data_IF_845536879768
#
_entry.id   IF_845536879768
#
_cell.length_a   1.000
_cell.length_b   1.000
_cell.length_c   1.000
_cell.angle_alpha   90.00
_cell.angle_beta   90.00
_cell.angle_gamma   90.00
#
_symmetry.space_group_name_H-M   'P 1'
#
loop_
_entity.id
_entity.type
_entity.pdbx_description
1 polymer ?
#
# COMPACT_ATOMS: atom_id res chain seq x y z
N UNK A 1 15.70 44.30 -1.27
CA UNK A 1 15.97 42.87 -1.19
C UNK A 1 14.62 42.15 -1.16
N UNK A 2 14.90 41.21 -1.80
CA UNK A 2 13.49 40.04 -2.28
C UNK A 2 13.49 39.50 -0.80
N UNK A 3 12.37 39.93 -0.24
CA UNK A 3 11.79 38.63 0.68
C UNK A 3 11.38 37.77 -0.07
N UNK A 4 12.00 36.40 -0.12
CA UNK A 4 11.64 35.08 -0.37
C UNK A 4 10.68 34.55 0.92
N UNK A 5 9.57 34.88 1.05
CA UNK A 5 8.80 33.82 1.67
C UNK A 5 8.76 32.07 1.89
N UNK A 6 10.13 31.64 2.35
CA UNK A 6 10.20 30.03 2.21
C UNK A 6 9.04 29.12 3.20
N UNK A 7 8.33 28.16 2.88
CA UNK A 7 7.59 27.23 3.45
C UNK A 7 8.38 26.41 4.58
N UNK A 8 8.03 26.26 5.48
CA UNK A 8 9.18 25.28 6.31
C UNK A 8 8.66 24.32 6.19
N UNK A 9 9.89 23.54 5.90
CA UNK A 9 8.95 21.91 5.36
C UNK A 9 9.49 21.21 6.65
N UNK A 10 9.00 19.84 7.15
CA UNK A 10 9.22 18.80 8.34
C UNK A 10 10.75 18.59 7.75
N UNK A 11 11.88 18.15 8.50
CA UNK A 11 13.33 18.05 7.94
C UNK A 11 12.76 16.01 7.77
N UNK A 12 11.52 15.24 8.92
CA UNK A 12 11.30 13.76 8.65
C UNK A 12 10.70 13.84 7.02
N UNK A 13 9.75 14.71 6.80
CA UNK A 13 9.12 13.62 5.48
C UNK A 13 9.04 15.04 4.68
N UNK A 14 10.03 16.43 4.83
CA UNK A 14 9.38 17.52 3.80
C UNK A 14 8.02 17.79 3.42
N UNK A 15 6.88 17.65 4.31
CA UNK A 15 5.96 18.14 4.06
C UNK A 15 5.87 20.03 4.74
N UNK A 16 5.20 20.40 4.10
CA UNK A 16 4.93 21.60 4.36
C UNK A 16 3.81 21.97 5.37
N UNK A 17 3.04 20.96 5.57
CA UNK A 17 1.97 21.18 6.66
C UNK A 17 2.54 20.84 7.89
N UNK A 18 2.24 22.37 9.14
CA UNK A 18 2.79 22.35 10.23
C UNK A 18 2.04 23.26 10.66
N UNK A 19 1.54 22.93 12.25
CA UNK A 19 1.48 24.03 13.31
C UNK A 19 2.47 24.45 14.03
N UNK A 20 2.51 25.43 14.46
CA UNK A 20 3.37 26.19 15.66
C UNK A 20 2.60 25.50 17.02
N UNK A 21 3.66 25.18 17.87
CA UNK A 21 2.56 24.42 19.28
C UNK A 21 3.56 25.43 20.22
N UNK A 22 4.51 26.22 19.92
CA UNK A 22 5.39 26.84 20.83
C UNK A 22 5.95 28.03 20.10
N UNK A 23 6.22 29.11 19.85
CA UNK A 23 7.29 30.05 19.33
C UNK A 23 8.56 29.42 19.11
N UNK A 24 8.72 28.91 17.70
CA UNK A 24 10.10 27.98 16.99
C UNK A 24 9.97 26.80 16.85
N UNK A 25 8.88 26.20 17.52
CA UNK A 25 8.46 24.63 17.59
C UNK A 25 7.43 24.45 16.85
N UNK A 26 7.83 23.42 16.23
CA UNK A 26 6.47 23.16 14.44
C UNK A 26 6.32 21.57 14.86
N UNK A 27 4.62 20.85 14.72
CA UNK A 27 4.70 19.97 14.60
C UNK A 27 4.11 20.03 13.57
N UNK A 28 4.66 18.52 12.49
CA UNK A 28 4.27 18.35 11.07
C UNK A 28 2.81 17.39 11.28
N UNK A 29 2.10 18.18 9.89
CA UNK A 29 0.39 17.07 10.39
C UNK A 29 0.47 15.87 9.67
N UNK A 30 1.07 16.08 9.10
CA UNK A 30 1.37 14.95 7.56
C UNK A 30 1.75 13.56 8.86
N UNK A 31 3.40 14.00 9.12
CA UNK A 31 3.92 12.63 10.10
C UNK A 31 4.25 13.23 11.78
N UNK A 32 3.55 13.73 11.92
CA UNK A 32 3.63 14.09 13.49
C UNK A 32 4.76 14.17 14.28
N UNK A 33 6.15 14.27 13.55
CA UNK A 33 7.28 14.86 13.94
C UNK A 33 7.29 15.98 14.46
N UNK A 34 7.71 16.44 15.51
CA UNK A 34 7.79 17.70 16.55
C UNK A 34 9.29 18.26 15.85
N UNK A 35 9.40 19.30 15.73
CA UNK A 35 10.62 20.12 14.95
C UNK A 35 11.00 21.16 15.66
N UNK A 36 12.17 22.07 16.00
CA UNK A 36 12.48 23.39 16.13
C UNK A 36 12.75 24.35 15.04
N UNK A 37 13.23 25.15 15.23
CA UNK A 37 14.12 26.17 14.27
C UNK A 37 15.36 26.73 15.43
N UNK A 38 16.31 26.05 14.88
CA UNK A 38 17.59 26.34 15.76
C UNK A 38 17.94 27.79 14.91
N UNK A 39 18.13 28.56 15.89
CA UNK A 39 18.37 30.23 15.52
C UNK A 39 20.13 29.92 15.76
N UNK A 40 21.47 29.40 15.72
CA UNK A 40 22.72 29.51 15.83
C UNK A 40 23.21 30.55 15.58
N UNK A 41 22.65 31.80 14.60
CA UNK A 41 23.33 33.10 14.05
C UNK A 41 23.16 34.18 15.34
N UNK A 42 23.66 33.82 16.37
CA UNK A 42 23.47 34.97 17.74
C UNK A 42 24.98 35.87 17.60
N UNK A 43 25.05 36.70 15.93
CA UNK A 43 25.78 37.63 16.17
C UNK A 43 25.80 38.59 17.37
N UNK A 44 26.45 38.32 18.46
CA UNK A 44 26.84 38.82 19.66
C UNK A 44 27.75 40.25 19.24
N UNK A 45 27.40 41.42 19.37
CA UNK A 45 28.52 42.55 19.15
C UNK A 45 28.55 43.11 20.55
N UNK A 46 29.71 42.52 21.52
CA UNK A 46 30.22 42.80 22.93
C UNK A 46 30.32 43.73 22.69
N UNK A 47 29.84 44.98 22.85
CA UNK A 47 29.77 46.35 23.68
C UNK A 47 29.77 46.18 25.11
N UNK A 48 31.55 46.35 25.65
CA UNK A 48 31.22 46.37 27.27
C UNK A 48 31.59 47.61 27.72
N UNK A 49 29.74 48.21 28.50
CA UNK A 49 29.86 49.18 29.84
C UNK A 49 29.92 48.27 30.78
N UNK A 50 30.98 48.62 31.58
CA UNK A 50 30.55 48.31 32.71
C UNK A 50 29.92 49.37 33.78
N UNK A 51 29.05 49.22 34.26
CA UNK A 51 27.94 49.39 34.74
C UNK A 51 27.23 48.62 36.17
N UNK A 52 27.24 48.62 37.39
CA UNK A 52 27.59 47.80 38.54
C UNK A 52 25.91 46.81 38.50
N UNK A 53 25.76 45.72 39.20
CA UNK A 53 25.08 45.10 39.16
C UNK A 53 23.78 44.87 40.44
N UNK A 54 22.77 45.42 41.09
CA UNK A 54 22.12 44.69 41.82
C UNK A 54 22.17 43.60 42.24
N UNK A 55 21.69 42.84 43.43
CA UNK A 55 22.05 41.64 44.11
C UNK A 55 20.63 40.55 43.80
N UNK A 56 21.18 38.96 43.53
CA UNK A 56 19.79 38.53 43.24
C UNK A 56 19.14 37.89 44.55
N UNK A 57 18.18 37.38 44.47
CA UNK A 57 17.39 36.69 45.33
C UNK A 57 17.49 35.31 45.55
N UNK A 58 16.73 34.08 46.76
CA UNK A 58 17.20 33.29 46.98
C UNK A 58 16.83 32.18 46.54
N UNK A 59 17.79 30.63 46.37
CA UNK A 59 17.55 29.70 45.62
C UNK A 59 17.14 28.57 46.15
N UNK A 60 15.59 27.99 45.54
CA UNK A 60 14.87 26.91 46.32
C UNK A 60 16.10 25.50 46.33
N UNK A 61 15.69 24.80 47.77
CA UNK A 61 16.24 24.18 48.04
C UNK A 61 17.15 22.57 47.15
N UNK A 62 18.90 22.54 47.19
CA UNK A 62 19.11 21.31 46.45
C UNK A 62 18.52 19.87 45.97
N UNK A 63 18.17 19.42 47.23
CA UNK A 63 17.42 18.31 47.39
C UNK A 63 16.02 17.80 46.44
N UNK A 64 15.29 19.01 46.03
CA UNK A 64 14.56 18.93 45.04
C UNK A 64 14.40 18.83 43.44
N UNK A 65 15.40 19.99 43.31
CA UNK A 65 16.03 19.83 42.14
C UNK A 65 16.86 19.17 41.28
N UNK A 66 17.53 18.11 42.13
CA UNK A 66 18.11 17.32 41.21
C UNK A 66 17.79 15.68 40.87
N UNK A 67 16.00 15.71 42.13
CA UNK A 67 15.33 14.83 41.67
C UNK A 67 14.40 14.89 40.33
N UNK A 68 14.05 16.14 40.33
CA UNK A 68 13.59 16.39 38.74
C UNK A 68 14.29 16.43 37.62
N UNK A 69 15.40 17.03 37.79
CA UNK A 69 16.51 16.64 36.73
C UNK A 69 17.02 15.39 36.09
N UNK A 70 17.11 14.50 37.15
CA UNK A 70 16.87 13.25 37.52
C UNK A 70 16.19 12.14 36.46
N UNK A 71 14.81 12.67 37.01
CA UNK A 71 13.62 12.31 36.44
C UNK A 71 13.30 12.17 34.82
N UNK A 72 13.62 13.84 34.54
CA UNK A 72 13.77 14.77 33.04
C UNK A 72 14.73 13.60 32.08
N UNK A 73 16.27 13.27 32.89
CA UNK A 73 17.20 12.64 32.08
C UNK A 73 16.56 11.14 32.00
N UNK A 74 15.99 10.47 32.97
CA UNK A 74 15.62 9.38 32.41
C UNK A 74 14.37 9.22 31.83
N UNK A 75 13.61 10.21 31.25
CA UNK A 75 12.69 10.19 30.74
C UNK A 75 13.32 10.56 29.05
N UNK A 76 14.06 11.25 29.22
CA UNK A 76 14.99 11.73 28.20
C UNK A 76 15.26 10.89 27.61
N UNK A 77 15.91 9.80 28.09
CA UNK A 77 16.80 8.72 27.86
C UNK A 77 15.88 7.85 26.94
N UNK A 78 14.91 7.40 28.00
CA UNK A 78 13.56 6.45 27.14
C UNK A 78 13.13 6.95 26.30
N UNK A 79 13.29 8.31 26.00
CA UNK A 79 11.98 8.80 24.20
C UNK A 79 13.43 9.02 23.13
N UNK A 80 14.80 8.94 23.81
CA UNK A 80 15.20 9.42 22.69
C UNK A 80 16.37 7.31 22.01
N UNK A 81 16.31 7.15 23.13
CA UNK A 81 17.02 5.96 22.56
C UNK A 81 15.65 4.73 22.62
N UNK A 82 14.33 4.46 22.69
CA UNK A 82 13.13 3.42 22.62
C UNK A 82 13.46 3.45 21.12
N UNK A 83 13.24 5.09 20.28
CA UNK A 83 13.25 4.42 18.63
C UNK A 83 13.98 4.40 17.97
N UNK A 84 15.32 4.29 18.76
CA UNK A 84 16.59 4.03 18.20
C UNK A 84 16.91 2.17 18.29
N UNK A 85 16.42 1.66 18.74
CA UNK A 85 16.18 0.04 18.98
C UNK A 85 15.35 -0.70 18.48
N UNK A 86 14.18 0.20 17.61
CA UNK A 86 12.73 -0.13 16.50
C UNK A 86 13.50 0.15 15.29
N UNK A 87 14.10 1.04 15.39
CA UNK A 87 14.79 0.97 13.91
C UNK A 87 15.71 -0.21 12.99
N UNK A 88 14.70 -0.90 12.66
CA UNK A 88 15.01 -2.17 11.65
C UNK A 88 15.31 -1.82 10.88
N UNK A 89 16.65 -1.78 10.31
CA UNK A 89 17.53 -1.73 8.51
C UNK A 89 16.14 -2.24 7.61
N UNK A 90 15.80 -1.29 7.18
CA UNK A 90 14.74 -1.52 5.83
C UNK A 90 15.80 -1.67 4.47
N UNK A 91 15.61 -3.30 4.37
CA UNK A 91 16.63 -3.82 3.49
C UNK A 91 15.37 -3.97 1.97
N UNK A 92 16.40 -2.90 1.03
CA UNK A 92 16.07 -3.25 -0.63
C UNK A 92 15.87 -4.75 -0.83
N UNK A 93 15.32 -5.76 -1.16
CA UNK A 93 15.33 -6.63 -1.93
C UNK A 93 15.89 -6.57 -3.48
N UNK A 94 16.05 -5.45 -3.70
CA UNK A 94 17.00 -5.40 -4.96
C UNK A 94 18.10 -5.95 -5.59
N UNK A 95 19.04 -5.88 -4.82
CA UNK A 95 20.54 -6.61 -4.85
C UNK A 95 20.40 -8.28 -4.74
N UNK A 96 19.41 -8.45 -4.18
CA UNK A 96 19.00 -10.16 -3.85
C UNK A 96 18.62 -10.61 -5.41
N UNK A 97 18.04 -10.19 -6.04
CA UNK A 97 17.19 -10.48 -7.49
C UNK A 97 18.37 -10.45 -8.49
N UNK A 98 19.14 -9.80 -8.26
CA UNK A 98 20.35 -9.60 -9.18
C UNK A 98 21.48 -10.06 -9.01
N UNK A 99 22.09 -10.99 -9.08
CA UNK A 99 22.87 -12.15 -8.76
C UNK A 99 24.31 -11.77 -9.57
N UNK A 100 25.59 -11.67 -9.29
CA UNK A 100 26.46 -11.90 -10.63
C UNK A 100 26.66 -13.06 -11.20
N UNK A 101 25.52 -13.87 -11.30
CA UNK A 101 25.22 -15.15 -11.79
C UNK A 101 24.38 -14.62 -13.38
N UNK A 102 23.56 -14.21 -13.16
CA UNK A 102 22.10 -13.96 -13.54
C UNK A 102 21.28 -12.59 -13.35
N UNK A 103 20.37 -12.67 -14.33
CA UNK A 103 19.59 -10.83 -14.43
C UNK A 103 18.11 -11.67 -14.50
N UNK A 104 17.28 -11.27 -14.44
CA UNK A 104 15.66 -11.38 -14.55
C UNK A 104 15.17 -9.88 -15.33
N UNK A 105 14.34 -10.98 -16.21
CA UNK A 105 13.67 -10.10 -17.25
C UNK A 105 11.50 -10.63 -17.00
N UNK A 106 10.98 -9.70 -17.73
CA UNK A 106 10.11 -10.20 -17.92
C UNK A 106 9.27 -10.91 -16.65
N UNK A 107 9.34 -10.24 -15.16
CA UNK A 107 9.25 -10.71 -14.33
C UNK A 107 8.02 -9.72 -13.02
N UNK A 108 7.30 -11.01 -12.55
CA UNK A 108 6.46 -10.04 -11.75
C UNK A 108 7.10 -10.96 -10.05
N UNK A 109 6.46 -10.15 -9.01
CA UNK A 109 6.57 -10.67 -8.06
C UNK A 109 5.67 -10.71 -6.75
N UNK A 110 5.64 -11.94 -5.63
CA UNK A 110 4.40 -11.60 -4.93
C UNK A 110 5.20 -11.93 -3.57
N UNK A 111 4.89 -11.29 -2.17
CA UNK A 111 5.12 -11.78 -1.03
C UNK A 111 3.90 -12.54 -0.61
N UNK A 112 4.53 -13.59 0.43
CA UNK A 112 3.19 -14.27 1.53
C UNK A 112 4.38 -14.64 2.51
N UNK A 113 3.46 -14.96 3.52
CA UNK A 113 4.01 -16.14 4.97
C UNK A 113 4.18 -18.04 4.24
N UNK A 114 4.16 -18.62 4.61
CA UNK A 114 4.43 -19.80 4.48
C UNK A 114 3.73 -20.76 5.96
N UNK A 115 3.19 -22.15 5.65
CA UNK A 115 2.59 -22.45 7.13
C UNK A 115 3.81 -22.35 7.86
N UNK A 116 4.70 -21.96 8.32
CA UNK A 116 5.88 -21.66 8.92
C UNK A 116 5.75 -20.37 9.85
N UNK A 117 5.50 -19.15 9.00
CA UNK A 117 5.45 -17.68 9.07
C UNK A 117 6.57 -17.15 8.44
N UNK A 118 7.43 -18.34 7.67
CA UNK A 118 8.28 -17.82 7.08
C UNK A 118 7.75 -16.55 6.05
N UNK A 119 8.42 -15.35 6.03
CA UNK A 119 7.94 -14.51 4.89
C UNK A 119 8.71 -14.80 3.61
N UNK A 120 8.19 -14.93 2.51
CA UNK A 120 8.86 -15.53 1.32
C UNK A 120 8.42 -14.78 0.05
N UNK A 121 9.34 -14.26 -0.65
CA UNK A 121 8.96 -13.91 -1.97
C UNK A 121 9.40 -14.83 -2.74
N UNK A 122 8.22 -14.81 -3.67
CA UNK A 122 8.38 -15.75 -5.29
C UNK A 122 8.06 -14.74 -6.67
N UNK A 123 9.69 -14.63 -6.91
CA UNK A 123 9.92 -14.56 -8.76
C UNK A 123 9.70 -15.18 -9.53
N UNK A 124 8.71 -15.00 -10.41
CA UNK A 124 8.55 -15.89 -11.72
C UNK A 124 8.78 -14.76 -12.85
N UNK A 125 9.45 -15.04 -13.99
CA UNK A 125 9.91 -14.47 -15.09
C UNK A 125 11.17 -15.08 -16.12
N UNK A 126 12.21 -14.68 -16.88
CA UNK A 126 12.87 -15.08 -17.20
C UNK A 126 14.64 -14.76 -17.07
N UNK A 127 15.24 -15.97 -16.71
CA UNK A 127 16.84 -15.57 -15.80
C UNK A 127 17.68 -15.82 -17.39
N UNK A 128 18.03 -14.92 -17.46
CA UNK A 128 19.24 -14.31 -18.39
C UNK A 128 20.28 -14.58 -17.63
N UNK A 129 21.83 -15.33 -17.90
CA UNK A 129 23.12 -15.83 -17.36
C UNK A 129 24.01 -14.85 -18.14
N UNK A 130 24.20 -14.36 -17.33
CA UNK A 130 25.95 -13.65 -18.52
C UNK A 130 27.21 -14.81 -18.16
N UNK A 131 27.25 -14.71 -19.56
CA UNK A 131 28.43 -15.45 -20.24
C UNK A 131 28.14 -17.23 -20.42
N UNK A 132 27.40 -17.33 -21.04
CA UNK A 132 27.65 -18.18 -21.93
C UNK A 132 27.84 -18.82 -23.27
N UNK A 133 28.06 -19.14 -24.33
CA UNK A 133 28.77 -19.67 -25.57
C UNK A 133 26.98 -20.78 -25.43
N UNK A 134 26.68 -21.13 -24.65
CA UNK A 134 25.21 -22.05 -24.88
C UNK A 134 23.94 -21.28 -24.08
N UNK A 135 23.09 -20.59 -24.68
CA UNK A 135 21.98 -20.06 -24.44
C UNK A 135 21.15 -21.00 -23.33
N UNK A 136 21.51 -22.63 -23.33
CA UNK A 136 20.81 -23.23 -22.60
C UNK A 136 19.94 -23.41 -21.44
N UNK A 137 20.76 -22.54 -20.80
CA UNK A 137 20.64 -21.88 -19.27
C UNK A 137 19.46 -21.81 -18.79
N UNK A 138 19.39 -20.26 -19.72
CA UNK A 138 18.33 -19.25 -19.62
C UNK A 138 17.55 -20.40 -19.89
N UNK A 139 16.26 -19.41 -19.40
CA UNK A 139 14.67 -19.35 -19.26
C UNK A 139 13.84 -18.96 -18.58
N UNK A 140 12.51 -19.71 -18.62
CA UNK A 140 11.48 -19.38 -17.69
C UNK A 140 11.56 -19.91 -15.64
N UNK A 141 11.49 -19.23 -15.21
CA UNK A 141 11.60 -19.90 -13.25
C UNK A 141 10.67 -19.01 -12.98
N UNK A 142 10.56 -20.10 -11.75
CA UNK A 142 10.08 -19.69 -10.46
C UNK A 142 11.17 -20.03 -9.66
N UNK A 143 11.06 -19.04 -8.49
CA UNK A 143 12.36 -18.53 -7.35
C UNK A 143 11.96 -18.09 -6.48
N UNK A 144 11.94 -19.29 -5.40
CA UNK A 144 11.37 -18.47 -3.91
C UNK A 144 12.70 -18.10 -3.02
N UNK A 145 12.36 -16.78 -2.01
CA UNK A 145 13.44 -16.84 -1.56
C UNK A 145 12.75 -16.46 -0.13
N UNK A 146 13.96 -16.41 0.73
CA UNK A 146 13.31 -15.78 2.31
C UNK A 146 13.50 -14.28 2.66
N UNK A 147 12.54 -13.64 2.46
CA UNK A 147 12.54 -12.20 2.14
C UNK A 147 13.54 -11.45 3.35
N UNK A 148 14.10 -11.94 4.41
CA UNK A 148 14.53 -11.05 5.49
C UNK A 148 15.96 -11.34 5.20
N UNK A 149 16.79 -12.18 4.50
CA UNK A 149 17.86 -12.65 4.48
C UNK A 149 18.46 -12.89 2.98
N UNK A 150 17.11 -12.78 1.50
CA UNK A 150 17.66 -12.76 0.20
C UNK A 150 17.99 -14.36 0.00
N UNK A 151 17.93 -15.46 0.73
CA UNK A 151 17.91 -16.64 0.48
C UNK A 151 17.58 -17.22 -0.17
N UNK A 152 18.33 -17.95 -1.25
CA UNK A 152 17.03 -18.62 -2.32
C UNK A 152 16.93 -19.59 -1.53
N UNK A 153 15.51 -20.20 -1.28
CA UNK A 153 15.49 -21.56 -1.25
C UNK A 153 15.09 -22.49 -1.70
N UNK A 154 14.65 -22.20 -2.99
CA UNK A 154 14.06 -23.22 -4.09
C UNK A 154 13.51 -22.77 -5.75
N UNK A 155 14.43 -23.26 -6.45
CA UNK A 155 13.80 -22.72 -7.57
C UNK A 155 13.86 -23.61 -9.00
N UNK A 156 12.56 -23.50 -9.22
CA UNK A 156 11.41 -24.26 -10.31
C UNK A 156 12.25 -23.93 -11.81
N UNK A 157 12.39 -24.90 -12.69
CA UNK A 157 12.60 -24.24 -14.04
C UNK A 157 10.99 -24.58 -14.56
N UNK A 158 10.88 -23.71 -15.66
CA UNK A 158 9.16 -23.90 -16.33
C UNK A 158 9.63 -24.06 -17.74
N UNK A 159 7.96 -24.83 -18.30
CA UNK A 159 8.19 -25.29 -19.56
C UNK A 159 8.39 -23.75 -20.42
N UNK A 160 8.90 -24.32 -21.25
CA UNK A 160 9.23 -22.74 -22.70
C UNK A 160 7.49 -22.64 -22.82
N UNK A 161 7.28 -21.14 -22.63
CA UNK A 161 5.98 -20.44 -22.81
C UNK A 161 6.07 -19.30 -23.65
N UNK A 162 5.68 -18.42 -24.65
CA UNK A 162 6.06 -17.64 -25.35
C UNK A 162 6.40 -16.07 -24.98
N UNK A 163 7.42 -16.45 -23.99
CA UNK A 163 7.68 -14.70 -23.45
C UNK A 163 8.10 -13.65 -24.39
N UNK A 164 6.81 -13.36 -24.87
CA UNK A 164 7.04 -12.65 -26.52
C UNK A 164 6.74 -10.93 -25.58
N UNK A 165 6.27 -10.71 -24.70
CA UNK A 165 6.48 -9.81 -24.05
C UNK A 165 6.54 -9.45 -22.47
N UNK A 166 6.70 -8.24 -21.94
CA UNK A 166 6.88 -8.08 -20.72
C UNK A 166 6.12 -7.96 -19.72
N UNK A 167 5.38 -8.44 -20.31
CA UNK A 167 3.72 -8.20 -19.13
C UNK A 167 2.55 -9.28 -18.88
N UNK A 168 3.25 -10.32 -19.24
CA UNK A 168 2.90 -12.03 -19.31
C UNK A 168 2.60 -12.42 -18.42
N UNK A 169 3.63 -12.29 -17.07
CA UNK A 169 3.20 -12.82 -16.01
C UNK A 169 2.63 -11.79 -14.78
N UNK A 170 1.56 -12.53 -14.17
CA UNK A 170 0.58 -11.62 -13.15
C UNK A 170 0.78 -12.61 -11.95
N UNK A 171 1.22 -12.01 -10.84
CA UNK A 171 0.76 -12.76 -9.44
C UNK A 171 -0.66 -12.40 -9.20
N UNK A 172 -1.19 -12.91 -7.99
CA UNK A 172 -2.56 -12.33 -7.78
C UNK A 172 -2.72 -13.33 -6.34
N UNK A 173 -2.72 -12.56 -5.38
CA UNK A 173 -2.90 -13.19 -3.97
C UNK A 173 -4.50 -12.99 -3.84
N UNK A 174 -4.86 -14.30 -3.54
CA UNK A 174 -7.23 -14.14 -3.03
C UNK A 174 -6.99 -13.49 -1.46
N UNK A 175 -8.01 -13.57 -1.32
CA UNK A 175 -8.35 -13.06 0.57
C UNK A 175 -8.66 -14.21 0.98
N UNK A 176 -8.53 -15.52 0.81
CA UNK A 176 -8.44 -16.93 1.48
C UNK A 176 -7.06 -17.02 1.69
N UNK A 177 -5.78 -16.03 0.89
CA UNK A 177 -4.25 -16.49 1.18
C UNK A 177 -4.14 -17.36 0.15
N UNK A 178 -4.54 -18.21 -0.55
CA UNK A 178 -4.78 -18.46 -1.92
C UNK A 178 -3.84 -17.74 -3.18
N UNK A 179 -2.44 -18.18 -3.06
CA UNK A 179 -1.63 -17.20 -4.49
C UNK A 179 -1.74 -17.98 -6.06
N UNK A 180 -2.25 -17.12 -6.81
CA UNK A 180 -2.42 -17.64 -8.11
C UNK A 180 -1.04 -16.94 -9.28
N UNK A 181 -0.51 -17.44 -10.14
CA UNK A 181 -0.08 -16.82 -11.01
C UNK A 181 -0.64 -17.05 -12.94
N UNK A 182 -0.65 -15.97 -13.45
CA UNK A 182 -1.28 -16.11 -15.11
C UNK A 182 0.18 -15.61 -15.80
N UNK A 183 0.12 -16.49 -16.60
CA UNK A 183 1.56 -16.81 -17.80
C UNK A 183 0.75 -16.78 -18.83
N UNK A 184 1.41 -15.68 -19.77
CA UNK A 184 1.14 -15.43 -21.47
C UNK A 184 -0.41 -15.99 -21.23
N UNK A 185 -1.21 -15.06 -20.57
CA UNK A 185 -2.68 -15.01 -20.17
C UNK A 185 -3.21 -15.93 -20.55
N UNK A 186 -2.59 -17.50 -20.43
CA UNK A 186 -3.38 -18.55 -20.87
C UNK A 186 -3.73 -19.44 -20.20
N UNK A 187 -1.64 -19.78 -19.29
CA UNK A 187 -1.73 -20.38 -18.34
C UNK A 187 -2.10 -19.88 -16.64
N UNK A 188 -2.82 -21.12 -15.83
CA UNK A 188 -3.19 -20.44 -14.58
C UNK A 188 -2.14 -21.35 -13.36
N UNK A 189 -0.98 -20.87 -12.45
CA UNK A 189 -0.45 -21.84 -11.82
C UNK A 189 -1.37 -21.15 -10.62
N UNK A 190 -1.03 -21.95 -9.56
CA UNK A 190 -0.97 -21.98 -8.01
C UNK A 190 0.32 -22.09 -7.44
N UNK A 191 0.31 -21.36 -6.29
CA UNK A 191 1.82 -21.34 -5.74
C UNK A 191 1.21 -22.65 -4.19
N UNK A 192 2.21 -23.58 -4.53
CA UNK A 192 2.13 -24.88 -3.00
C UNK A 192 2.39 -23.89 -2.09
N UNK A 193 2.56 -23.12 -1.04
CA UNK A 193 3.16 -22.67 0.25
C UNK A 193 3.73 -23.52 0.82
N UNK A 194 3.18 -25.17 1.14
CA UNK A 194 3.89 -25.58 1.88
C UNK A 194 4.98 -26.17 1.08
N UNK A 195 5.05 -26.41 0.25
CA UNK A 195 6.90 -27.45 -0.67
C UNK A 195 7.18 -26.28 -1.20
N UNK A 196 6.86 -25.42 -1.18
CA UNK A 196 7.85 -24.13 -2.03
C UNK A 196 7.49 -24.58 -3.77
N UNK A 197 6.60 -24.70 -4.26
CA UNK A 197 6.65 -24.63 -5.85
C UNK A 197 5.43 -23.98 -6.21
N UNK A 198 5.74 -23.91 -7.54
CA UNK A 198 4.45 -23.79 -8.89
C UNK A 198 3.66 -25.14 -9.28
N UNK A 199 2.32 -25.06 -9.29
CA UNK A 199 1.62 -25.84 -9.71
C UNK A 199 0.71 -25.67 -10.83
N UNK A 200 0.79 -26.11 -12.14
CA UNK A 200 -0.65 -25.69 -13.09
C UNK A 200 -1.25 -26.43 -12.49
N UNK A 201 -2.56 -25.27 -12.84
CA UNK A 201 -3.80 -25.61 -12.52
C UNK A 201 -4.44 -26.61 -13.71
N UNK A 202 -4.91 -27.59 -13.38
CA UNK A 202 -5.91 -28.83 -14.09
C UNK A 202 -6.52 -28.16 -14.42
N UNK A 203 -7.10 -28.51 -15.91
CA UNK A 203 -8.27 -28.05 -16.54
C UNK A 203 -9.71 -28.52 -15.66
N UNK A 204 -9.53 -29.35 -15.07
CA UNK A 204 -10.78 -30.27 -13.76
C UNK A 204 -11.17 -29.14 -12.93
N UNK A 205 -10.45 -28.34 -12.73
CA UNK A 205 -10.62 -26.69 -11.61
C UNK A 205 -11.37 -25.48 -12.78
N UNK A 206 -11.87 -25.81 -14.02
CA UNK A 206 -12.23 -25.23 -14.49
C UNK A 206 -13.71 -26.27 -15.34
N UNK A 207 -13.59 -27.12 -15.61
CA UNK A 207 -14.74 -28.11 -16.34
C UNK A 207 -15.95 -28.63 -15.65
N UNK A 208 -15.63 -28.99 -14.11
CA UNK A 208 -16.73 -28.61 -13.17
C UNK A 208 -18.09 -27.58 -13.33
N UNK A 209 -17.89 -26.40 -13.76
CA UNK A 209 -18.53 -25.38 -14.56
C UNK A 209 -19.25 -25.74 -16.44
N UNK A 210 -20.12 -25.91 -16.53
CA UNK A 210 -20.71 -26.32 -18.11
C UNK A 210 -20.24 -25.46 -18.98
N UNK A 211 -20.44 -24.82 -18.46
CA UNK A 211 -19.94 -22.91 -19.19
C UNK A 211 -18.72 -23.02 -19.61
N UNK A 212 -17.77 -23.69 -19.08
CA UNK A 212 -15.98 -23.70 -18.83
C UNK A 212 -15.63 -24.85 -19.56
N UNK A 213 -16.82 -25.90 -20.10
CA UNK A 213 -15.98 -26.96 -20.79
C UNK A 213 -15.41 -27.12 -22.37
N UNK A 214 -15.39 -25.93 -23.02
CA UNK A 214 -15.13 -25.76 -23.68
C UNK A 214 -13.32 -25.33 -23.59
N UNK A 215 -12.95 -25.67 -22.51
CA UNK A 215 -11.66 -25.06 -22.21
C UNK A 215 -11.67 -23.83 -22.16
N UNK A 216 -10.12 -23.11 -21.81
CA UNK A 216 -9.98 -21.76 -21.47
C UNK A 216 -8.28 -21.40 -22.75
N UNK A 217 -9.01 -20.13 -23.67
CA UNK A 217 -8.64 -19.46 -24.15
C UNK A 217 -7.31 -18.58 -23.88
N UNK A 218 -7.46 -17.70 -22.81
CA UNK A 218 -7.35 -16.66 -22.43
C UNK A 218 -8.09 -15.95 -20.88
N UNK A 219 -6.62 -16.04 -19.96
CA UNK A 219 -7.29 -15.41 -18.19
C UNK A 219 -6.50 -13.92 -18.11
N UNK A 220 -7.66 -13.51 -17.22
CA UNK A 220 -7.01 -12.23 -16.62
C UNK A 220 -7.57 -12.36 -15.47
N UNK A 221 -6.96 -11.33 -14.59
CA UNK A 221 -7.24 -11.26 -13.28
C UNK A 221 -8.59 -10.14 -13.53
N UNK A 222 -9.58 -10.23 -12.66
CA UNK A 222 -10.31 -9.24 -12.43
C UNK A 222 -9.59 -7.98 -11.66
N UNK A 223 -9.67 -6.77 -11.08
CA UNK A 223 -9.34 -6.17 -10.27
C UNK A 223 -9.78 -6.36 -8.79
N UNK A 224 -9.23 -6.21 -7.80
CA UNK A 224 -8.86 -6.30 -6.07
C UNK A 224 -10.46 -6.53 -5.79
N UNK A 225 -11.20 -4.68 -5.90
CA UNK A 225 -12.61 -4.20 -5.82
C UNK A 225 -13.56 -5.13 -6.21
N UNK A 226 -13.42 -5.86 -7.35
CA UNK A 226 -14.13 -6.79 -7.80
C UNK A 226 -14.28 -7.75 -7.21
N UNK A 227 -13.71 -8.82 -6.38
CA UNK A 227 -13.39 -9.47 -5.75
C UNK A 227 -12.45 -10.78 -6.61
N UNK A 228 -12.33 -11.95 -5.54
CA UNK A 228 -11.45 -12.78 -6.50
C UNK A 228 -11.76 -13.95 -7.06
N UNK A 229 -11.69 -13.49 -8.36
CA UNK A 229 -11.42 -14.09 -9.66
C UNK A 229 -10.64 -13.85 -10.83
N UNK A 230 -11.28 -14.69 -12.04
CA UNK A 230 -10.98 -14.39 -13.20
C UNK A 230 -11.56 -14.28 -14.23
N UNK A 231 -11.34 -12.76 -14.84
CA UNK A 231 -12.30 -13.12 -16.62
C UNK A 231 -11.03 -13.98 -17.59
N UNK A 232 -12.39 -14.98 -17.65
CA UNK A 232 -12.00 -15.89 -18.64
C UNK A 232 -12.36 -15.95 -20.32
N UNK A 233 -11.85 -16.46 -21.32
CA UNK A 233 -12.59 -15.91 -22.57
C UNK A 233 -12.18 -17.78 -22.47
N UNK A 234 -13.60 -18.25 -23.24
CA UNK A 234 -13.31 -20.01 -23.90
C UNK A 234 -12.91 -20.00 -24.80
N UNK A 235 -12.36 -21.21 -25.37
CA UNK A 235 -11.94 -21.78 -26.94
C UNK A 235 -12.84 -21.27 -28.06
N UNK A 236 -14.34 -21.76 -27.63
CA UNK A 236 -15.45 -21.33 -28.52
C UNK A 236 -15.73 -19.63 -28.67
N UNK A 237 -14.77 -18.85 -28.06
CA UNK A 237 -14.83 -17.40 -27.78
C UNK A 237 -16.09 -16.53 -27.01
N UNK A 238 -16.73 -17.07 -25.72
CA UNK A 238 -17.79 -16.95 -24.57
C UNK A 238 -16.50 -16.51 -23.09
N UNK A 239 -17.03 -14.83 -23.19
CA UNK A 239 -16.51 -14.44 -22.15
C UNK A 239 -17.23 -14.81 -20.90
N UNK A 240 -16.47 -15.10 -19.51
CA UNK A 240 -17.12 -15.39 -18.46
C UNK A 240 -16.01 -15.01 -17.52
N UNK A 241 -16.79 -14.25 -16.16
CA UNK A 241 -16.33 -14.05 -14.83
C UNK A 241 -16.20 -15.95 -13.97
N UNK A 242 -15.48 -16.25 -13.53
CA UNK A 242 -15.06 -17.16 -12.79
C UNK A 242 -14.42 -16.91 -11.48
N UNK A 243 -14.97 -17.18 -10.30
CA UNK A 243 -14.53 -16.98 -8.76
C UNK A 243 -14.22 -18.37 -8.32
N UNK A 244 -13.42 -18.50 -7.80
CA UNK A 244 -12.91 -20.30 -7.23
C UNK A 244 -13.22 -20.25 -6.24
N UNK A 245 -13.33 -18.99 -5.23
CA UNK A 245 -13.62 -19.52 -3.59
C UNK A 245 -15.02 -19.53 -3.69
N UNK A 246 -15.93 -18.58 -4.62
CA UNK A 246 -17.47 -18.92 -4.69
C UNK A 246 -17.86 -19.83 -5.22
N UNK A 247 -17.19 -20.07 -5.96
CA UNK A 247 -17.45 -21.86 -7.05
C UNK A 247 -18.24 -21.05 -7.54
N UNK A 248 -18.41 -20.19 -8.24
CA UNK A 248 -19.20 -19.55 -8.96
C UNK A 248 -18.91 -18.76 -10.58
N UNK A 249 -19.82 -19.06 -11.80
CA UNK A 249 -19.41 -18.22 -13.26
C UNK A 249 -20.53 -17.36 -13.98
N UNK A 250 -20.16 -16.25 -13.82
CA UNK A 250 -21.15 -15.13 -14.95
C UNK A 250 -20.43 -15.07 -15.99
N UNK A 251 -21.85 -15.13 -16.73
CA UNK A 251 -22.03 -14.11 -18.20
C UNK A 251 -21.09 -12.38 -17.67
N UNK A 252 -21.18 -11.63 -18.68
CA UNK A 252 -21.13 -10.47 -18.22
C UNK A 252 -22.18 -9.75 -17.90
N UNK A 253 -23.33 -10.01 -18.74
CA UNK A 253 -24.67 -9.63 -18.28
C UNK A 253 -25.28 -9.83 -17.14
N UNK A 254 -24.88 -10.88 -16.39
CA UNK A 254 -25.15 -11.46 -15.31
C UNK A 254 -23.81 -11.54 -14.43
N UNK A 255 -22.87 -10.88 -14.44
CA UNK A 255 -22.46 -10.51 -13.26
C UNK A 255 -22.56 -8.86 -13.04
N UNK A 256 -22.48 -7.79 -14.07
CA UNK A 256 -23.48 -6.78 -14.00
C UNK A 256 -24.57 -6.45 -13.40
N UNK A 257 -25.05 -7.37 -13.38
CA UNK A 257 -26.73 -7.11 -12.95
C UNK A 257 -26.82 -7.36 -11.27
N UNK A 258 -25.54 -8.33 -11.31
CA UNK A 258 -25.01 -9.31 -10.03
C UNK A 258 -24.68 -7.99 -9.23
N UNK A 259 -23.73 -7.24 -9.83
CA UNK A 259 -22.96 -6.42 -8.81
C UNK A 259 -24.00 -5.18 -8.50
N UNK A 260 -25.20 -5.24 -8.93
CA UNK A 260 -26.01 -4.08 -8.50
C UNK A 260 -27.47 -4.81 -7.62
N UNK A 261 -27.33 -5.75 -7.37
CA UNK A 261 -27.84 -6.19 -6.56
C UNK A 261 -27.48 -6.90 -5.31
N UNK A 262 -25.87 -6.29 -5.10
CA UNK A 262 -25.52 -6.37 -3.73
C UNK A 262 -26.02 -5.56 -3.00
N UNK A 263 -27.57 -4.63 -3.28
CA UNK A 263 -28.20 -4.60 -2.48
C UNK A 263 -28.87 -5.02 -1.88
N UNK A 264 -29.93 -6.21 -2.84
CA UNK A 264 -30.33 -7.57 -1.95
C UNK A 264 -29.24 -9.06 -1.65
N UNK A 265 -29.06 -8.92 -0.66
CA UNK A 265 -27.59 -9.41 -0.18
C UNK A 265 -28.08 -11.01 -0.04
N UNK A 266 -27.14 -12.08 -0.93
CA UNK A 266 -27.16 -13.45 -0.67
C UNK A 266 -26.37 -13.76 0.95
N UNK A 267 -26.81 -14.51 1.48
CA UNK A 267 -27.23 -15.18 2.53
C UNK A 267 -25.86 -15.33 3.33
N UNK A 268 -24.51 -15.64 2.33
CA UNK A 268 -23.44 -15.93 2.35
C UNK A 268 -22.14 -14.13 2.94
N UNK A 269 -23.32 -13.69 2.86
CA UNK A 269 -22.15 -12.03 2.54
C UNK A 269 -21.93 -11.79 3.79
N UNK A 270 -21.27 -11.39 4.37
CA UNK A 270 -20.37 -10.87 5.64
C UNK A 270 -20.13 -9.22 5.27
N UNK A 271 -20.45 -8.32 6.76
CA UNK A 271 -20.24 -7.36 6.44
C UNK A 271 -18.39 -6.88 6.96
N UNK A 272 -18.09 -6.28 6.16
CA UNK A 272 -16.46 -5.82 5.75
C UNK A 272 -15.74 -4.95 5.68
N UNK A 273 -14.93 -4.40 6.48
CA UNK A 273 -14.36 -3.33 6.50
C UNK A 273 -13.62 -2.51 5.30
N UNK A 274 -13.29 -1.76 4.41
CA UNK A 274 -13.06 -1.34 3.36
C UNK A 274 -12.08 0.19 3.75
N UNK A 275 -11.03 0.62 2.75
CA UNK A 275 -10.61 1.58 2.80
C UNK A 275 -10.07 1.92 1.72
N UNK A 276 -10.39 3.36 0.99
CA UNK A 276 -9.78 4.19 -0.52
C UNK A 276 -9.80 5.61 0.44
N UNK A 277 -9.03 6.27 -1.08
CA UNK A 277 -9.16 7.86 -0.92
C UNK A 277 -10.51 8.36 -1.63
N UNK A 278 -11.57 9.43 -0.92
CA UNK A 278 -12.00 9.53 -1.67
C UNK A 278 -11.19 10.35 -3.19
N UNK A 279 -12.23 11.06 -4.42
CA UNK A 279 -11.68 11.35 -5.36
C UNK A 279 -12.25 13.17 -5.51
N UNK A 280 -11.58 13.65 -6.46
CA UNK A 280 -11.55 15.35 -6.77
C UNK A 280 -13.10 15.55 -6.84
N UNK A 281 -13.99 16.35 -6.38
CA UNK A 281 -15.19 16.54 -6.80
C UNK A 281 -14.93 18.14 -7.89
N UNK A 282 -15.90 17.99 -8.74
CA UNK A 282 -16.09 19.25 -9.27
C UNK A 282 -17.02 20.02 -9.02
N UNK A 283 -17.79 19.45 -8.21
CA UNK A 283 -18.74 20.85 -7.67
C UNK A 283 -18.36 21.66 -6.48
N UNK A 284 -17.23 20.52 -6.02
CA UNK A 284 -16.52 21.01 -4.39
C UNK A 284 -14.79 20.90 -4.86
N UNK A 285 -14.63 21.24 -5.64
CA UNK A 285 -12.89 21.59 -6.26
C UNK A 285 -12.00 21.92 -4.67
N UNK A 286 -12.09 22.89 -3.66
CA UNK A 286 -11.32 22.78 -2.61
C UNK A 286 -11.83 22.01 -1.37
N UNK A 287 -12.59 21.16 -1.36
CA UNK A 287 -12.67 19.78 -0.53
C UNK A 287 -11.30 18.67 -0.38
N UNK A 288 -10.95 18.70 0.35
CA UNK A 288 -9.50 17.58 0.69
C UNK A 288 -9.92 16.32 0.55
N UNK A 289 -9.38 15.59 -0.08
CA UNK A 289 -9.11 14.23 -0.58
C UNK A 289 -9.24 13.72 1.27
N UNK A 290 -9.62 12.63 1.47
CA UNK A 290 -10.28 11.94 2.80
C UNK A 290 -9.92 10.59 2.58
N UNK A 291 -9.19 9.87 4.25
CA UNK A 291 -9.05 8.49 3.68
C UNK A 291 -10.47 7.85 4.22
N UNK A 292 -11.13 7.26 3.37
CA UNK A 292 -12.26 6.99 3.86
C UNK A 292 -12.56 5.57 4.59
N UNK A 293 -13.11 5.05 5.48
CA UNK A 293 -12.85 3.91 5.85
C UNK A 293 -14.45 3.61 6.04
N UNK A 294 -14.80 2.08 5.31
CA UNK A 294 -16.45 2.02 5.03
C UNK A 294 -16.70 0.35 5.62
N UNK A 295 -17.84 0.42 5.55
CA UNK A 295 -18.18 -1.14 5.44
C UNK A 295 -19.20 -1.62 4.45
N UNK A 296 -19.13 -2.92 3.84
CA UNK A 296 -20.31 -3.26 2.76
C UNK A 296 -20.62 -4.63 3.19
N UNK A 297 -21.64 -5.02 2.49
CA UNK A 297 -21.47 -6.80 2.77
C UNK A 297 -20.44 -6.96 1.37
N UNK A 298 -19.64 -8.14 1.77
CA UNK A 298 -18.77 -8.83 0.75
C UNK A 298 -19.11 -10.70 0.30
N UNK A 299 -18.90 -10.97 -0.42
CA UNK A 299 -18.75 -12.43 -0.31
C UNK A 299 -17.80 -13.31 -0.50
N UNK A 300 -16.78 -12.48 0.56
CA UNK A 300 -15.09 -13.08 0.78
C UNK A 300 -14.66 -13.91 -0.25
N UNK A 301 -14.79 -13.12 -1.42
CA UNK A 301 -13.92 -13.38 -2.73
C UNK A 301 -15.05 -14.02 -3.74
N UNK A 302 -16.50 -13.86 -3.51
CA UNK A 302 -17.26 -13.45 -4.83
C UNK A 302 -17.05 -12.40 -5.66
N UNK A 303 -18.24 -12.13 -6.07
CA UNK A 303 -18.43 -10.73 -6.97
C UNK A 303 -18.21 -9.55 -5.78
N UNK A 304 -17.75 -8.72 -6.38
CA UNK A 304 -18.00 -7.72 -5.47
C UNK A 304 -18.06 -6.38 -6.01
N UNK A 305 -18.35 -4.58 -5.49
CA UNK A 305 -18.06 -3.26 -6.44
C UNK A 305 -17.77 -2.94 -4.98
N UNK A 306 -17.22 -1.33 -5.34
CA UNK A 306 -16.77 -0.36 -4.32
C UNK A 306 -18.02 0.71 -4.71
N UNK A 307 -17.81 1.54 -3.55
CA UNK A 307 -18.19 2.98 -3.66
C UNK A 307 -17.16 4.42 -4.42
N UNK A 308 -17.98 4.94 -4.98
CA UNK A 308 -16.90 6.20 -5.45
C UNK A 308 -17.52 7.60 -4.05
N UNK A 309 -16.50 7.34 -3.15
CA UNK A 309 -16.59 8.62 -2.82
C UNK A 309 -16.22 9.91 -3.23
N UNK A 310 -17.01 10.88 -3.76
CA UNK A 310 -17.06 11.87 -4.70
C UNK A 310 -17.94 12.67 -4.10
N UNK A 311 -17.70 14.28 -4.04
CA UNK A 311 -19.16 15.05 -3.19
C UNK A 311 -19.43 15.08 -4.31
N UNK A 312 -21.01 15.40 -3.93
CA UNK A 312 -22.10 16.06 -5.65
C UNK A 312 -22.58 16.71 -5.50
N UNK A 313 -23.05 18.02 -5.82
CA UNK A 313 -24.39 18.49 -5.57
C UNK A 313 -24.96 18.25 -6.62
N UNK A 314 -26.82 17.81 -6.75
CA UNK A 314 -27.93 17.39 -7.61
C UNK A 314 -29.24 18.38 -6.92
N UNK A 315 -29.42 18.72 -8.06
CA UNK A 315 -31.12 18.79 -7.99
C UNK A 315 -31.97 17.77 -8.14
N UNK A 316 -32.89 17.51 -7.32
CA UNK A 316 -34.58 16.51 -7.62
C UNK A 316 -35.26 16.68 -8.72
N UNK A 317 -36.29 16.24 -8.67
CA UNK A 317 -37.44 16.63 -9.61
C UNK A 317 -38.15 17.55 -9.40
N UNK A 318 -38.21 18.44 -7.94
CA UNK A 318 -38.95 19.40 -7.56
C UNK A 318 -38.10 20.68 -7.66
N UNK A 319 -36.76 20.43 -8.21
CA UNK A 319 -35.69 21.38 -8.09
C UNK A 319 -34.59 22.09 -6.72
N UNK A 320 -34.96 20.82 -5.63
CA UNK A 320 -34.31 20.46 -4.07
C UNK A 320 -32.88 20.14 -4.67
N UNK A 321 -32.31 21.01 -3.79
CA UNK A 321 -30.63 20.52 -3.58
C UNK A 321 -30.42 19.92 -2.88
N UNK A 322 -29.41 18.79 -3.60
CA UNK A 322 -29.30 17.93 -2.50
C UNK A 322 -27.30 18.00 -2.76
N UNK A 323 -26.95 17.52 -1.41
CA UNK A 323 -25.19 16.96 -1.29
C UNK A 323 -25.32 15.77 -0.91
N UNK A 324 -24.46 15.18 -1.43
CA UNK A 324 -24.02 13.95 -1.29
C UNK A 324 -22.85 13.41 -1.47
N UNK A 325 -22.19 12.53 -0.28
CA UNK A 325 -20.81 12.32 -0.32
C UNK A 325 -20.58 11.18 -1.60
N UNK A 326 -21.31 10.92 -2.62
CA UNK A 326 -20.93 9.83 -3.14
C UNK A 326 -21.56 10.59 -4.69
N UNK A 327 -20.66 9.79 -5.94
CA UNK A 327 -20.89 10.05 -6.77
C UNK A 327 -22.01 9.17 -7.45
N UNK A 328 -21.28 7.42 -6.81
CA UNK A 328 -22.27 5.94 -7.12
C UNK A 328 -21.94 5.31 -6.04
N UNK A 329 -22.82 4.29 -6.26
CA UNK A 329 -22.45 3.22 -5.00
C UNK A 329 -22.89 3.26 -3.50
N UNK A 330 -23.73 4.22 -3.42
CA UNK A 330 -24.04 4.64 -1.62
C UNK A 330 -24.52 3.52 -1.15
N UNK A 331 -25.52 2.92 -2.05
CA UNK A 331 -26.06 1.75 -1.82
C UNK A 331 -25.47 0.26 -1.51
N UNK A 332 -24.38 0.25 -1.66
CA UNK A 332 -23.42 -0.89 -1.38
C UNK A 332 -22.38 -0.48 -0.08
N UNK A 333 -22.93 0.71 0.87
CA UNK A 333 -22.17 1.36 1.89
C UNK A 333 -22.88 1.40 3.17
N UNK A 334 -22.46 0.52 4.40
CA UNK A 334 -23.71 0.10 5.41
C UNK A 334 -23.15 1.52 6.10
N UNK A 335 -22.03 2.06 6.08
CA UNK A 335 -21.50 2.98 7.54
C UNK A 335 -20.01 3.48 6.44
N UNK A 336 -19.78 4.89 6.97
CA UNK A 336 -18.50 4.92 6.62
C UNK A 336 -18.35 6.33 7.34
N UNK A 337 -16.71 6.26 7.33
CA UNK A 337 -16.14 7.62 8.29
C UNK A 337 -14.77 8.19 7.48
N UNK A 338 -14.57 9.34 7.82
CA UNK A 338 -12.95 9.80 7.60
C UNK A 338 -12.28 9.03 8.48
N UNK A 339 -11.13 8.16 8.02
CA UNK A 339 -10.61 7.42 9.63
C UNK A 339 -9.14 8.79 9.62
N UNK A 340 -9.19 9.75 8.98
CA UNK A 340 -7.94 10.41 9.34
C UNK A 340 -8.10 12.19 9.21
N UNK A 341 -9.41 12.61 9.86
CA UNK A 341 -10.21 13.85 9.69
C UNK A 341 -9.13 15.14 10.17
N UNK A 342 -8.90 16.00 8.38
CA UNK A 342 -8.38 17.32 9.13
C UNK A 342 -6.41 17.26 8.52
N UNK A 343 -6.19 15.54 8.06
CA UNK A 343 -5.07 15.27 7.21
C UNK A 343 -5.48 15.92 5.52
N UNK A 344 -4.10 16.03 4.92
CA UNK A 344 -3.99 16.45 3.98
C UNK A 344 -3.37 15.52 2.61
N UNK A 345 -3.62 15.02 1.70
CA UNK A 345 -2.97 13.82 1.21
C UNK A 345 -2.74 14.29 -0.35
N UNK A 346 -1.69 14.41 -0.88
CA UNK A 346 -1.54 14.31 -2.61
C UNK A 346 -1.08 13.06 -3.07
N UNK A 347 -1.62 12.74 -4.34
CA UNK A 347 -1.63 11.28 -4.99
C UNK A 347 -1.87 10.39 -4.33
N UNK A 348 -2.69 10.07 -3.17
CA UNK A 348 -2.74 9.30 -2.27
C UNK A 348 -3.28 7.86 -2.52
N UNK A 349 -2.72 6.42 -2.10
CA UNK A 349 -3.00 5.34 -2.13
C UNK A 349 -3.36 4.32 -1.06
N UNK A 350 -4.23 3.61 -1.19
CA UNK A 350 -4.21 2.40 -0.38
C UNK A 350 -3.47 1.47 -0.94
N UNK A 351 -2.37 0.91 -0.28
CA UNK A 351 -1.58 -0.25 -0.23
C UNK A 351 -2.03 -1.67 0.42
N UNK A 352 -2.29 -1.42 1.31
CA UNK A 352 -3.10 -2.59 2.28
C UNK A 352 -4.08 -2.26 3.39
N UNK A 353 -4.69 -2.97 3.85
CA UNK A 353 -5.63 -3.14 4.82
C UNK A 353 -6.07 -3.98 5.58
N UNK A 354 -6.41 -3.65 6.64
CA UNK A 354 -6.83 -5.13 7.74
C UNK A 354 -7.90 -4.31 8.71
N UNK A 355 -8.59 -5.18 9.62
CA UNK A 355 -9.02 -4.57 10.73
C UNK A 355 -7.85 -3.86 12.23
N UNK A 356 -7.01 -4.09 11.79
CA UNK A 356 -6.00 -3.41 12.77
C UNK A 356 -4.99 -2.19 11.92
N UNK A 357 -4.79 -2.91 10.77
CA UNK A 357 -4.10 -1.69 9.79
C UNK A 357 -4.37 -1.15 8.64
N UNK A 358 -4.80 0.02 8.06
CA UNK A 358 -4.12 0.79 6.70
C UNK A 358 -2.50 1.42 6.23
N UNK A 359 -2.10 0.84 5.28
CA UNK A 359 -1.18 1.04 4.88
C UNK A 359 -1.45 2.26 3.69
N UNK A 360 -0.57 3.09 3.98
CA UNK A 360 -0.88 4.32 2.85
C UNK A 360 0.54 4.82 2.11
N UNK A 361 0.51 5.06 0.61
CA UNK A 361 1.29 5.80 0.28
C UNK A 361 1.06 7.31 0.02
N UNK A 362 1.34 8.49 -0.11
CA UNK A 362 0.89 9.99 -0.71
C UNK A 362 2.12 10.68 -0.61
N UNK A 363 2.27 11.47 -1.36
CA UNK A 363 3.28 12.90 -1.46
C UNK A 363 2.94 13.61 -0.86
N UNK A 364 4.04 14.11 -0.59
CA UNK A 364 3.90 15.14 0.56
C UNK A 364 3.88 16.88 0.06
N UNK A 365 3.91 17.30 -0.81
CA UNK A 365 3.55 17.90 -1.89
C UNK A 365 2.77 18.15 -2.79
N UNK A 366 2.12 18.45 -3.57
CA UNK A 366 1.04 18.58 -4.85
C UNK A 366 2.39 18.83 -6.09
N UNK A 367 3.34 19.31 -5.58
CA UNK A 367 4.69 19.45 -6.64
C UNK A 367 4.89 17.76 -6.96
N UNK A 368 5.21 18.03 -8.29
CA UNK A 368 5.43 16.72 -9.18
C UNK A 368 6.63 15.92 -9.47
N UNK A 369 7.55 16.37 -8.56
CA UNK A 369 8.80 16.10 -7.71
C UNK A 369 8.46 15.98 -6.18
N UNK A 370 7.55 15.65 -5.76
CA UNK A 370 7.91 15.51 -4.08
C UNK A 370 7.98 14.51 -3.23
N UNK A 371 8.76 14.47 -2.30
CA UNK A 371 9.14 13.40 -1.76
C UNK A 371 7.77 12.51 -1.24
N UNK A 372 7.84 10.96 -1.57
CA UNK A 372 6.32 10.17 -1.28
C UNK A 372 6.99 9.13 0.04
N UNK A 373 5.90 9.45 0.93
CA UNK A 373 6.16 8.62 2.06
C UNK A 373 4.88 7.42 2.14
N UNK A 374 5.31 6.54 2.63
CA UNK A 374 4.34 5.23 3.35
C UNK A 374 4.07 5.44 4.71
N UNK A 375 3.08 5.54 5.15
CA UNK A 375 2.41 5.59 6.02
C UNK A 375 1.71 4.00 6.75
N UNK A 376 1.63 3.92 7.81
CA UNK A 376 0.66 2.87 8.48
C UNK A 376 -0.10 3.61 9.51
N UNK A 377 -1.55 3.36 9.74
CA UNK A 377 -2.43 3.76 10.11
C UNK A 377 -3.20 2.98 10.92
N UNK A 378 -3.05 3.78 12.54
CA UNK A 378 -4.56 2.59 13.01
C UNK A 378 -5.82 2.35 13.22
N UNK A 379 -6.46 1.54 12.85
CA UNK A 379 -7.96 1.33 11.75
C UNK A 379 -8.93 1.90 13.14
N UNK A 380 -8.56 1.48 14.53
CA UNK A 380 -9.44 1.85 15.59
C UNK A 380 -9.78 3.35 16.11
N UNK A 381 -8.92 4.19 15.46
CA UNK A 381 -8.22 5.54 16.30
C UNK A 381 -7.71 6.40 15.06
N UNK A 382 -6.95 6.06 14.07
CA UNK A 382 -6.84 6.71 13.27
C UNK A 382 -5.37 7.33 13.28
N UNK A 383 -4.65 6.89 14.20
CA UNK A 383 -2.98 7.10 14.77
C UNK A 383 -2.09 6.80 13.95
N UNK A 384 -1.41 7.23 13.29
CA UNK A 384 -0.14 7.16 12.71
C UNK A 384 0.63 5.90 13.95
N UNK A 385 1.00 5.14 13.03
CA UNK A 385 2.02 3.60 13.80
C UNK A 385 3.23 4.36 13.22
N UNK A 386 3.33 4.49 12.20
CA UNK A 386 4.47 4.63 11.56
C UNK A 386 4.73 5.37 9.89
N UNK A 387 5.77 6.35 10.01
CA UNK A 387 5.87 7.03 8.34
C UNK A 387 7.23 6.86 8.01
N UNK A 388 7.42 5.82 6.84
CA UNK A 388 8.88 6.30 6.46
C UNK A 388 8.53 6.59 4.80
N UNK A 389 9.45 8.16 4.93
CA UNK A 389 9.52 8.87 3.61
C UNK A 389 10.94 8.35 2.54
N UNK A 390 10.38 8.43 1.66
CA UNK A 390 11.19 8.33 0.60
C UNK A 390 11.84 9.33 -0.46
N UNK A 391 13.42 9.35 -0.90
CA UNK A 391 13.58 11.01 -1.37
C UNK A 391 12.96 10.72 -2.57
N UNK A 392 12.68 11.71 -2.76
CA UNK A 392 12.24 11.87 -4.40
C UNK A 392 10.58 11.35 -4.88
N UNK A 393 10.03 11.18 -5.64
CA UNK A 393 8.49 10.74 -6.42
C UNK A 393 8.60 8.86 -6.05
N UNK A 394 8.22 8.39 -5.73
CA UNK A 394 8.26 7.19 -5.72
C UNK A 394 6.45 6.54 -6.24
N UNK A 395 6.61 5.45 -7.05
CA UNK A 395 5.22 4.76 -7.25
C UNK A 395 5.06 3.38 -6.45
N UNK A 396 4.46 2.93 -6.00
CA UNK A 396 3.96 2.07 -5.42
C UNK A 396 3.04 1.29 -6.21
N UNK A 397 3.06 -0.36 -6.37
CA UNK A 397 1.86 -1.00 -6.80
C UNK A 397 0.73 -0.96 -5.84
N UNK A 398 -0.90 -0.95 -5.84
CA UNK A 398 -1.71 -1.15 -4.55
C UNK A 398 -1.56 -2.61 -3.88
N UNK A 399 -0.93 -3.55 -3.77
CA UNK A 399 -0.18 -4.38 -3.75
C UNK A 399 1.06 -4.36 -2.38
N UNK A 400 0.84 -4.59 -1.01
CA UNK A 400 1.24 -4.76 0.02
C UNK A 400 1.08 -6.11 0.88
N UNK A 401 1.91 -6.47 1.31
CA UNK A 401 1.39 -7.88 1.93
C UNK A 401 1.83 -7.38 4.10
N UNK A 402 1.27 -8.02 4.45
CA UNK A 402 1.22 -7.87 6.03
C UNK A 402 1.99 -9.15 6.25
N UNK A 403 3.22 -9.47 7.37
CA UNK A 403 3.14 -10.23 7.94
C UNK A 403 3.72 -9.55 9.58
N UNK A 404 3.73 -10.81 10.91
CA UNK A 404 3.72 -10.75 12.02
C UNK A 404 4.86 -9.39 12.29
N UNK A 405 5.94 -9.03 11.65
CA UNK A 405 7.53 -8.03 12.07
C UNK A 405 6.80 -6.41 11.15
N UNK A 406 5.78 -6.66 10.21
CA UNK A 406 5.99 -5.42 9.58
C UNK A 406 5.73 -5.36 8.13
N UNK A 407 5.78 -4.69 7.04
CA UNK A 407 4.81 -5.03 5.58
C UNK A 407 6.24 -4.76 4.86
N UNK A 408 5.68 -5.67 3.52
CA UNK A 408 6.25 -5.87 2.59
C UNK A 408 5.66 -5.16 1.25
N UNK A 409 6.05 -4.04 1.01
CA UNK A 409 5.57 -2.98 -0.41
C UNK A 409 6.14 -2.87 -1.42
N UNK A 410 5.56 -3.29 -2.68
CA UNK A 410 6.13 -3.90 -4.14
C UNK A 410 6.00 -2.36 -5.49
N UNK A 411 6.93 -2.26 -5.94
CA UNK A 411 7.33 -0.87 -6.55
C UNK A 411 7.09 -1.47 -8.19
N UNK A 412 6.05 -1.09 -8.69
CA UNK A 412 6.12 -1.28 -10.17
C UNK A 412 7.02 -1.23 -10.92
N UNK A 413 7.48 -2.80 -11.62
CA UNK A 413 8.91 -2.51 -12.32
C UNK A 413 8.79 -1.31 -13.56
N UNK A 414 9.93 -0.45 -13.52
CA UNK A 414 10.11 0.71 -14.04
C UNK A 414 10.23 0.11 -15.31
N UNK A 415 9.28 0.73 -16.53
CA UNK A 415 9.72 0.95 -18.14
C UNK A 415 10.99 1.37 -18.17
N UNK A 416 12.05 0.72 -18.56
CA UNK A 416 13.31 0.91 -19.51
C UNK A 416 12.42 1.53 -20.76
N UNK A 417 11.89 2.52 -20.78
CA UNK A 417 11.96 3.02 -22.31
C UNK A 417 12.59 3.26 -22.99
#
# INVERSE_FOLDING_TARGET
MAKEIKAIQCPKCGSTQNVEIKPDYFKCLSCDTEYFLDNDDITINHNVNYQQAPQPAPIASPKLASLIIGAILIIFVLFVFLPTLFNKSSKSLSNVLDSSAYRWSDKDCIAYEDGTGMLIIAVMGHREFDNDEHDSRSGNFITFYNALNGKELKSQRLGQFPTKDLDKIKFRMFKNGEVYAIANESILFKVDKSNTQLQEVQPNFFTHHQELEAGIAHIESIGEEYGDGFKLMTNDGKSRFFFPIADSVYTEKAYYAAQNALEIKDARAKVNTYFLFSEHSDDFPDEKIKLMMYTQKDDKGGRNDRPFFQKKEYSDYNGVKHVTDFRQGSDLVISYKDLTPGRLYFAPKVLYGDEKYVLISFNAAAAEKSNTSVQCVSVPDGRIIFTRPFNGEQYFTDEAFRFKNGFVVKKPMSRCL
#
